data_IF_690756928066
#
_entry.id   IF_690756928066
#
_cell.length_a   1.000
_cell.length_b   1.000
_cell.length_c   1.000
_cell.angle_alpha   90.00
_cell.angle_beta   90.00
_cell.angle_gamma   90.00
#
_symmetry.space_group_name_H-M   'P 1'
#
loop_
_entity.id
_entity.type
_entity.pdbx_description
1 polymer ?
#
# COMPACT_ATOMS: atom_id res chain seq x y z
N UNK A 1 14.29 -10.59 -4.28
CA UNK A 1 13.35 -9.40 -3.93
C UNK A 1 12.21 -10.18 -4.85
N UNK A 2 11.64 -10.53 -6.28
CA UNK A 2 10.67 -11.21 -6.46
C UNK A 2 9.58 -12.25 -5.87
N UNK A 3 9.99 -13.28 -4.91
CA UNK A 3 9.91 -13.78 -4.11
C UNK A 3 9.00 -13.48 -3.04
N UNK A 4 9.63 -12.26 -1.97
CA UNK A 4 9.26 -11.88 -1.17
C UNK A 4 7.63 -10.97 -1.82
N UNK A 5 7.63 -9.94 -3.18
CA UNK A 5 6.66 -9.70 -3.21
C UNK A 5 5.51 -10.30 -3.80
N UNK A 6 5.80 -11.86 -4.68
CA UNK A 6 4.72 -12.86 -4.68
C UNK A 6 4.58 -13.28 -3.69
N UNK A 7 5.14 -13.37 -2.85
CA UNK A 7 4.63 -14.12 -1.27
C UNK A 7 3.61 -12.86 -0.86
N UNK A 8 3.92 -11.52 -0.54
CA UNK A 8 3.11 -10.03 0.33
C UNK A 8 1.78 -10.18 -0.68
N UNK A 9 1.78 -10.47 -1.99
CA UNK A 9 0.68 -10.44 -2.94
C UNK A 9 -0.36 -11.26 -3.00
N UNK A 10 -0.21 -12.09 -2.42
CA UNK A 10 -0.72 -13.70 -2.67
C UNK A 10 -0.92 -14.80 -1.42
N UNK A 11 0.06 -14.87 -0.89
CA UNK A 11 0.03 -15.73 -0.14
C UNK A 11 0.02 -14.83 1.65
N UNK A 12 0.07 -13.89 1.50
CA UNK A 12 0.45 -12.50 3.02
C UNK A 12 -1.28 -12.51 3.63
N UNK A 13 -1.17 -12.83 4.95
CA UNK A 13 -2.54 -12.95 5.62
C UNK A 13 -3.47 -11.49 5.06
N UNK A 14 -2.70 -10.26 4.61
CA UNK A 14 -2.90 -9.30 4.73
C UNK A 14 -3.66 -9.04 2.90
N UNK A 15 -3.06 -10.17 2.55
CA UNK A 15 -3.39 -10.40 0.67
C UNK A 15 -5.11 -9.86 0.58
N UNK A 16 -5.45 -10.67 1.47
CA UNK A 16 -7.02 -10.47 1.35
C UNK A 16 -7.65 -9.21 1.29
N UNK A 17 -7.61 -8.10 2.13
CA UNK A 17 -7.47 -7.05 1.68
C UNK A 17 -7.36 -6.18 0.30
N UNK A 18 -8.16 -5.51 0.18
CA UNK A 18 -8.05 -5.07 -1.25
C UNK A 18 -7.44 -4.17 -1.28
N UNK A 19 -6.10 -3.46 -1.81
CA UNK A 19 -5.41 -2.50 -1.73
C UNK A 19 -4.19 -2.39 -3.16
N UNK A 20 -3.53 -1.16 -2.72
CA UNK A 20 -2.90 -0.34 -3.57
C UNK A 20 -1.27 -1.29 -3.70
N UNK A 21 -1.28 -2.53 -5.00
CA UNK A 21 -0.30 -3.18 -5.25
C UNK A 21 1.14 -2.73 -4.83
N UNK A 22 1.49 -1.50 -4.81
CA UNK A 22 2.42 -0.62 -4.46
C UNK A 22 2.94 -0.87 -3.45
N UNK A 23 1.98 -0.30 -2.12
CA UNK A 23 1.66 -0.23 -0.80
C UNK A 23 1.82 -1.66 -0.35
N UNK A 24 1.41 -2.61 -0.66
CA UNK A 24 1.67 -4.12 -0.61
C UNK A 24 3.14 -4.48 -0.59
N UNK A 25 3.89 -3.67 -1.87
CA UNK A 25 5.20 -4.58 -2.07
C UNK A 25 6.13 -3.60 -1.61
N UNK A 26 5.98 -2.90 -0.88
CA UNK A 26 6.66 -1.56 -1.10
C UNK A 26 7.01 -0.16 -0.13
N UNK A 27 7.64 -0.05 0.49
CA UNK A 27 7.53 1.59 1.58
C UNK A 27 7.56 2.56 1.40
N UNK A 28 8.20 2.45 -0.05
CA UNK A 28 8.04 3.49 -1.03
C UNK A 28 6.78 4.43 -1.47
N UNK A 29 6.05 3.74 -1.18
CA UNK A 29 4.30 4.51 -1.35
C UNK A 29 4.26 5.38 -0.52
N UNK A 30 4.54 4.87 0.90
CA UNK A 30 4.31 5.84 1.96
C UNK A 30 5.04 6.95 1.87
N UNK A 31 6.30 6.46 1.72
CA UNK A 31 7.65 7.83 1.36
C UNK A 31 7.02 8.95 0.78
N UNK A 32 6.54 8.83 -0.71
CA UNK A 32 6.04 9.57 -1.61
C UNK A 32 5.17 10.77 -0.57
N UNK A 33 4.33 9.46 -0.15
CA UNK A 33 2.87 10.43 0.45
C UNK A 33 3.20 10.95 1.67
N UNK A 34 4.18 10.84 2.32
CA UNK A 34 4.73 11.80 3.57
C UNK A 34 5.78 12.45 3.06
N UNK A 35 6.97 12.14 2.11
CA UNK A 35 7.96 13.32 1.58
C UNK A 35 7.05 14.01 0.58
N UNK A 36 7.59 13.04 -0.33
CA UNK A 36 6.88 14.27 -1.54
C UNK A 36 5.28 14.58 -1.72
N UNK A 37 4.03 14.11 -1.05
CA UNK A 37 3.15 14.80 -1.11
C UNK A 37 2.59 15.58 0.02
N UNK A 38 4.06 16.16 0.81
CA UNK A 38 3.31 16.61 1.96
C UNK A 38 2.42 16.42 3.55
N UNK A 39 3.06 14.81 3.82
CA UNK A 39 2.31 14.32 4.56
C UNK A 39 1.04 13.89 4.40
N UNK A 40 0.35 14.12 3.15
CA UNK A 40 -1.00 13.19 2.79
C UNK A 40 -1.55 11.79 2.85
N UNK A 41 -0.36 11.19 3.45
CA UNK A 41 -0.68 9.54 3.52
C UNK A 41 -1.71 9.30 4.27
N UNK A 42 -2.40 10.07 5.01
CA UNK A 42 -3.63 9.95 5.94
C UNK A 42 -4.54 10.04 5.36
N UNK A 43 -4.43 11.52 4.47
CA UNK A 43 -5.66 11.46 3.57
C UNK A 43 -5.70 10.48 2.36
N UNK A 44 -4.95 10.33 1.32
CA UNK A 44 -5.19 9.06 0.59
C UNK A 44 -5.20 7.66 0.90
N UNK A 45 -5.11 7.35 2.37
CA UNK A 45 -5.49 6.40 3.02
C UNK A 45 -7.06 6.24 3.69
N UNK A 46 -7.35 7.49 3.55
CA UNK A 46 -8.89 7.87 3.80
C UNK A 46 -9.72 7.39 2.34
N UNK A 47 -9.16 8.06 1.26
CA UNK A 47 -9.62 7.70 0.51
C UNK A 47 -9.85 6.43 -0.53
N UNK A 48 -8.54 5.84 -0.23
CA UNK A 48 -8.46 4.19 -0.32
C UNK A 48 -9.43 3.19 0.39
N UNK A 49 -9.52 3.59 2.00
CA UNK A 49 -10.58 3.16 2.64
C UNK A 49 -12.31 3.26 1.43
N UNK A 50 -12.19 4.25 1.22
CA UNK A 50 -13.47 4.53 0.33
C UNK A 50 -13.60 3.88 -0.85
N UNK A 51 -12.34 3.41 -1.68
CA UNK A 51 -12.48 2.75 -2.77
C UNK A 51 -12.18 1.26 -2.60
N UNK A 52 -11.70 1.10 -1.67
CA UNK A 52 -11.94 -0.54 -1.11
C UNK A 52 -11.84 -0.81 -0.14
N UNK A 53 -12.44 -0.39 0.47
CA UNK A 53 -13.43 -0.76 1.86
C UNK A 53 -13.24 -0.37 3.15
#
# INVERSE_FOLDING_TARGET
LAIVVFYRLYLHPLSKFPGPKFAAVSSLYHFYYDVVAGGEMLSNLAELHKVYG
#
